data_IF_360566434266
#
_entry.id   IF_360566434266
#
_cell.length_a   1.000
_cell.length_b   1.000
_cell.length_c   1.000
_cell.angle_alpha   90.00
_cell.angle_beta   90.00
_cell.angle_gamma   90.00
#
_symmetry.space_group_name_H-M   'P 1'
#
loop_
_entity.id
_entity.type
_entity.pdbx_description
1 polymer ?
#
# COMPACT_ATOMS: atom_id res chain seq x y z
N UNK A 1 -6.95 11.11 6.74
CA UNK A 1 -5.88 11.02 5.89
C UNK A 1 -5.37 12.05 5.75
N UNK A 2 -4.40 12.59 5.26
CA UNK A 2 -2.85 13.39 4.72
C UNK A 2 -3.65 13.41 3.35
N UNK A 3 -3.88 14.60 2.33
CA UNK A 3 -4.49 14.71 0.88
C UNK A 3 -2.59 14.76 0.13
N UNK A 4 -2.02 15.26 0.56
CA UNK A 4 -0.38 15.57 -0.25
C UNK A 4 0.18 14.17 -0.44
N UNK A 5 0.09 13.25 1.26
CA UNK A 5 0.73 12.15 0.85
C UNK A 5 -0.28 11.05 0.20
N UNK A 6 -1.44 11.38 0.39
CA UNK A 6 -2.49 10.50 -0.81
C UNK A 6 -2.17 10.45 -1.79
N UNK A 7 -2.15 11.68 -2.38
CA UNK A 7 -1.48 12.42 -3.90
C UNK A 7 -0.36 11.84 -4.69
N UNK A 8 0.56 11.91 -3.75
CA UNK A 8 1.99 10.55 -3.96
C UNK A 8 1.88 9.74 -3.89
N UNK A 9 0.98 8.69 -3.01
CA UNK A 9 0.97 7.38 -2.94
C UNK A 9 -0.13 7.10 -4.19
N UNK A 10 -0.88 7.74 -4.51
CA UNK A 10 -2.01 7.32 -5.89
C UNK A 10 -0.96 7.58 -7.41
N UNK A 11 -0.51 8.42 -7.24
CA UNK A 11 0.75 8.69 -8.60
C UNK A 11 1.95 7.60 -8.29
N UNK A 12 2.34 7.31 -7.61
CA UNK A 12 3.57 5.88 -7.25
C UNK A 12 2.84 4.29 -8.00
N UNK A 13 1.11 4.86 -7.72
CA UNK A 13 0.81 3.34 -7.86
C UNK A 13 0.46 3.21 -9.59
N UNK A 14 0.32 4.40 -10.41
CA UNK A 14 0.54 4.35 -11.77
C UNK A 14 1.87 4.03 -12.52
N UNK A 15 1.89 3.16 -13.92
CA UNK A 15 2.79 2.70 -14.14
C UNK A 15 4.05 3.85 -14.23
N UNK A 16 3.34 4.78 -15.11
CA UNK A 16 4.37 6.35 -15.27
C UNK A 16 4.07 7.22 -14.41
N UNK A 17 4.00 6.79 -13.19
CA UNK A 17 3.44 7.89 -12.03
C UNK A 17 2.64 9.18 -12.43
N UNK A 18 1.66 8.89 -13.03
CA UNK A 18 0.77 9.84 -13.91
C UNK A 18 -0.21 9.41 -14.06
N UNK A 19 -1.27 10.14 -13.46
CA UNK A 19 -2.88 9.93 -13.13
C UNK A 19 -3.63 11.49 -13.76
N UNK A 20 -4.31 11.68 -15.00
CA UNK A 20 -5.10 12.40 -15.15
C UNK A 20 -6.17 12.77 -14.04
N UNK A 21 -6.35 13.75 -14.26
CA UNK A 21 -7.15 14.73 -13.24
C UNK A 21 -8.48 14.05 -12.66
N UNK A 22 -9.38 13.15 -13.75
CA UNK A 22 -10.42 12.64 -13.52
C UNK A 22 -10.16 11.23 -12.68
N UNK A 23 -9.22 10.09 -13.33
CA UNK A 23 -8.73 9.01 -12.28
C UNK A 23 -8.12 9.58 -10.82
N UNK A 24 -7.27 10.57 -10.84
CA UNK A 24 -6.92 10.90 -9.24
C UNK A 24 -8.04 11.32 -8.52
N UNK A 25 -9.30 11.84 -8.92
CA UNK A 25 -10.03 12.22 -8.47
C UNK A 25 -10.87 11.54 -8.15
N UNK A 26 -11.11 10.00 -9.14
CA UNK A 26 -11.93 8.99 -8.51
C UNK A 26 -11.01 8.35 -7.50
N UNK A 27 -9.93 7.72 -7.57
CA UNK A 27 -8.75 7.02 -6.76
C UNK A 27 -8.95 7.99 -5.11
N UNK A 28 -9.07 8.83 -5.22
CA UNK A 28 -9.35 9.51 -4.05
C UNK A 28 -10.53 9.33 -3.42
N UNK A 29 -11.92 9.57 -4.41
CA UNK A 29 -12.83 9.03 -3.71
C UNK A 29 -13.24 7.92 -3.20
N UNK A 30 -12.37 6.89 -3.68
CA UNK A 30 -12.87 5.83 -3.00
C UNK A 30 -11.57 5.22 -1.83
N UNK A 31 -10.23 6.05 -1.93
CA UNK A 31 -9.70 6.40 -0.43
C UNK A 31 -10.54 7.06 0.37
N UNK A 32 -10.84 8.17 -0.03
CA UNK A 32 -11.95 8.60 0.88
C UNK A 32 -12.65 8.03 2.02
N UNK A 33 -13.53 6.88 1.20
CA UNK A 33 -14.06 5.69 1.63
C UNK A 33 -13.44 4.30 2.06
N UNK A 34 -12.32 4.67 2.23
CA UNK A 34 -11.68 3.11 2.90
C UNK A 34 -11.63 3.18 3.88
N UNK A 35 -11.94 4.20 4.72
CA UNK A 35 -12.16 3.46 6.01
C UNK A 35 -10.97 4.21 7.23
N UNK A 36 -10.70 3.87 8.11
CA UNK A 36 -9.90 4.61 9.43
C UNK A 36 -8.56 4.20 8.85
N UNK A 37 -8.06 2.77 8.46
CA UNK A 37 -6.67 2.54 8.24
C UNK A 37 -5.84 3.11 7.18
N UNK A 38 -6.33 3.30 6.05
CA UNK A 38 -5.71 4.39 4.91
C UNK A 38 -5.45 5.16 5.63
N UNK A 39 -6.53 6.38 6.28
CA UNK A 39 -6.85 7.53 6.85
C UNK A 39 -5.59 7.97 7.90
N UNK A 40 -5.55 6.70 9.26
CA UNK A 40 -4.32 7.11 9.89
C UNK A 40 -2.50 6.37 9.29
N UNK A 41 -3.11 5.53 8.31
CA UNK A 41 -1.37 5.48 7.60
C UNK A 41 -0.77 6.72 6.79
N UNK A 42 -1.92 7.59 6.81
CA UNK A 42 -1.31 9.09 5.35
C UNK A 42 -1.02 9.65 6.32
N UNK A 43 -1.72 10.08 7.58
CA UNK A 43 -1.82 11.12 8.75
C UNK A 43 -0.52 11.11 9.62
N UNK A 44 0.40 9.54 9.83
CA UNK A 44 1.02 9.27 10.22
C UNK A 44 2.28 8.99 9.30
N UNK A 45 2.40 9.14 8.20
CA UNK A 45 3.69 9.60 7.13
C UNK A 45 4.05 10.94 7.18
N UNK A 46 2.83 11.49 7.03
CA UNK A 46 2.43 13.39 7.28
C UNK A 46 3.38 13.87 8.46
N UNK A 47 2.83 13.01 9.50
CA UNK A 47 3.61 13.35 10.48
C UNK A 47 5.04 13.02 10.39
N UNK A 48 5.72 12.36 10.03
CA UNK A 48 7.21 12.25 9.68
C UNK A 48 7.73 13.93 9.28
N UNK A 49 7.07 14.63 8.32
CA UNK A 49 7.73 15.59 7.74
C UNK A 49 6.59 16.48 7.98
N UNK A 50 6.83 17.50 9.27
CA UNK A 50 5.75 18.72 9.50
C UNK A 50 6.39 19.43 8.00
N UNK A 51 5.07 20.38 7.61
CA UNK A 51 5.64 20.94 7.03
C UNK A 51 5.75 20.48 5.43
N UNK A 52 5.04 19.32 5.41
CA UNK A 52 4.77 18.59 4.07
C UNK A 52 4.23 19.62 2.48
N UNK A 53 4.77 20.06 1.57
CA UNK A 53 4.50 20.82 0.33
C UNK A 53 4.42 20.37 -0.55
N UNK A 54 4.09 19.45 -1.01
CA UNK A 54 4.25 18.73 -2.69
C UNK A 54 4.37 19.46 -3.71
N UNK A 55 3.86 20.52 -3.76
CA UNK A 55 4.04 21.55 -5.31
C UNK A 55 5.39 22.21 -5.00
N UNK A 56 5.30 22.84 -3.82
CA UNK A 56 6.14 24.28 -3.83
C UNK A 56 7.54 23.60 -3.74
N UNK A 57 7.68 22.06 -3.06
CA UNK A 57 9.10 20.81 -3.25
C UNK A 57 9.33 20.39 -4.72
N UNK A 58 8.37 20.66 -5.70
CA UNK A 58 8.60 19.86 -6.93
C UNK A 58 8.52 18.07 -6.69
N UNK A 59 7.85 17.76 -5.63
CA UNK A 59 7.92 16.32 -5.68
C UNK A 59 6.58 15.49 -6.63
N UNK A 60 5.49 16.47 -7.41
CA UNK A 60 4.93 16.25 -8.46
C UNK A 60 5.06 17.50 -8.97
N UNK A 61 4.78 17.11 -10.31
CA UNK A 61 4.68 18.02 -11.58
C UNK A 61 3.19 18.37 -12.52
N UNK A 62 3.34 19.19 -12.70
CA UNK A 62 1.57 19.13 -13.38
C UNK A 62 2.16 18.72 -15.31
N UNK A 63 0.61 18.29 -15.60
CA UNK A 63 0.93 17.65 -17.05
C UNK A 63 0.25 17.73 -17.87
N UNK A 64 -0.01 18.05 -19.11
CA UNK A 64 -1.14 18.34 -19.81
C UNK A 64 -2.45 17.27 -19.63
N UNK A 65 -3.19 18.03 -18.51
CA UNK A 65 -4.40 16.75 -18.74
C UNK A 65 -4.24 15.80 -17.00
N UNK A 66 -2.79 15.94 -16.43
CA UNK A 66 -2.96 15.68 -14.78
C UNK A 66 -1.54 16.21 -14.10
N UNK A 67 -1.68 15.33 -12.92
CA UNK A 67 -0.28 15.37 -12.32
C UNK A 67 0.76 14.20 -12.37
N UNK A 68 2.05 14.33 -12.49
CA UNK A 68 2.66 13.35 -12.84
C UNK A 68 4.15 13.09 -11.12
N UNK A 69 4.35 12.00 -10.22
CA UNK A 69 5.11 12.46 -9.85
C UNK A 69 6.66 12.19 -10.15
N UNK A 70 7.66 12.92 -9.77
CA UNK A 70 8.90 13.08 -9.92
C UNK A 70 9.43 12.54 -8.77
N UNK A 71 11.21 12.13 -9.88
CA UNK A 71 12.01 11.30 -9.33
C UNK A 71 12.18 11.51 -7.85
N UNK A 72 12.26 12.89 -7.59
CA UNK A 72 12.62 13.67 -6.10
C UNK A 72 11.30 13.07 -5.08
N UNK A 73 9.76 13.19 -6.28
CA UNK A 73 9.06 12.49 -5.19
C UNK A 73 9.16 11.51 -4.68
N UNK A 74 9.42 10.45 -5.74
CA UNK A 74 9.46 9.22 -5.22
C UNK A 74 10.93 8.59 -4.10
N UNK A 75 11.67 9.73 -4.50
CA UNK A 75 12.65 8.99 -3.69
C UNK A 75 12.08 9.59 -1.85
N UNK A 76 11.44 10.80 -1.82
CA UNK A 76 11.06 11.21 -1.20
C UNK A 76 9.95 10.40 0.01
N UNK A 77 9.25 9.99 -1.05
CA UNK A 77 8.08 9.12 -0.56
C UNK A 77 8.83 7.67 0.13
N UNK A 78 9.37 7.57 -0.52
CA UNK A 78 10.29 6.01 -0.14
C UNK A 78 10.96 6.36 1.26
N UNK A 79 11.95 7.26 1.44
CA UNK A 79 12.53 8.14 2.91
C UNK A 79 11.37 8.52 3.71
N UNK A 80 10.52 8.65 3.62
CA UNK A 80 9.00 8.92 4.40
C UNK A 80 8.97 7.52 4.50
N UNK A 81 8.24 6.52 4.12
CA UNK A 81 7.93 5.21 4.14
C UNK A 81 8.83 4.15 5.04
N UNK A 82 10.51 4.39 4.56
CA UNK A 82 12.19 3.90 5.09
C UNK A 82 11.98 4.23 6.43
N UNK A 83 11.64 5.36 7.02
CA UNK A 83 12.06 6.18 8.48
C UNK A 83 10.96 5.33 9.61
N UNK A 84 10.94 4.66 10.23
CA UNK A 84 10.85 4.13 11.50
C UNK A 84 9.44 5.08 12.05
N UNK A 85 8.38 4.67 11.93
CA UNK A 85 7.52 5.00 12.99
C UNK A 85 7.90 4.75 14.38
N UNK A 86 8.80 5.58 15.48
CA UNK A 86 7.95 5.21 17.13
C UNK A 86 7.28 4.22 17.13
N UNK A 87 7.04 2.54 17.15
CA UNK A 87 5.60 1.79 16.82
C UNK A 87 4.47 2.35 17.89
N UNK A 88 3.12 3.04 17.29
CA UNK A 88 1.90 2.14 17.79
C UNK A 88 2.04 0.83 17.77
N UNK A 89 1.51 -0.18 18.58
CA UNK A 89 1.63 -1.17 18.32
C UNK A 89 0.64 -2.17 17.90
N UNK A 90 0.97 -2.80 16.95
CA UNK A 90 0.89 -3.78 16.44
C UNK A 90 -0.24 -5.07 16.67
N UNK A 91 -1.80 -4.27 16.18
CA UNK A 91 -3.36 -5.15 16.16
C UNK A 91 -3.10 -5.94 14.94
N UNK A 92 -2.21 -6.85 14.76
CA UNK A 92 -2.45 -8.03 14.21
C UNK A 92 -3.84 -8.11 13.31
N UNK A 93 -3.45 -7.96 11.46
CA UNK A 93 -4.52 -8.79 11.07
C UNK A 93 -4.24 -10.23 10.90
N UNK A 94 -5.24 -10.98 11.88
CA UNK A 94 -5.01 -12.32 11.31
C UNK A 94 -5.95 -12.52 9.90
N UNK A 95 -4.56 -13.07 8.97
CA UNK A 95 -5.27 -13.56 7.63
C UNK A 95 -4.85 -15.19 7.71
N UNK A 96 -5.15 -16.47 7.94
CA UNK A 96 -4.26 -17.81 8.29
C UNK A 96 -4.24 -18.47 6.80
N UNK A 97 -3.14 -18.08 6.03
CA UNK A 97 -2.23 -18.95 5.36
C UNK A 97 -2.94 -19.69 4.38
N UNK A 98 -2.62 -19.74 3.01
CA UNK A 98 -3.32 -20.87 2.53
C UNK A 98 -1.36 -21.78 2.34
N UNK A 99 -2.09 -23.70 2.64
CA UNK A 99 -0.74 -24.28 2.58
C UNK A 99 -0.85 -24.83 1.18
N UNK A 100 0.65 -24.41 0.68
CA UNK A 100 0.83 -25.26 -0.83
C UNK A 100 1.43 -26.54 0.27
N UNK A 101 2.11 -27.42 -0.78
CA UNK A 101 1.41 -28.84 -1.15
C UNK A 101 1.83 -29.97 -0.52
N UNK A 102 0.81 -31.28 -0.76
CA UNK A 102 1.23 -32.26 0.57
C UNK A 102 1.89 -33.22 -0.67
N UNK A 103 3.03 -33.79 0.20
CA UNK A 103 4.16 -34.45 -0.63
C UNK A 103 3.29 -36.25 -0.10
N UNK A 104 3.06 -36.42 -1.43
CA UNK A 104 2.80 -37.71 -1.26
C UNK A 104 3.51 -38.78 -1.37
N UNK A 105 3.52 -39.64 -0.57
CA UNK A 105 4.55 -40.62 0.08
C UNK A 105 3.52 -41.46 0.36
N UNK A 106 2.85 -42.60 -0.37
CA UNK A 106 2.62 -43.70 -0.11
C UNK A 106 3.74 -44.92 -0.18
N UNK A 107 4.23 -46.28 0.51
CA UNK A 107 2.88 -47.26 0.22
C UNK A 107 2.98 -48.27 1.99
N UNK A 108 2.91 -49.02 2.01
CA UNK A 108 2.30 -50.13 1.56
C UNK A 108 1.32 -51.22 2.41
N UNK A 109 -0.21 -51.48 1.79
CA UNK A 109 -1.08 -52.38 2.49
C UNK A 109 -0.84 -53.43 3.19
N UNK A 110 -0.96 -54.20 4.43
CA UNK A 110 -2.02 -55.93 4.68
C UNK A 110 -2.97 -55.44 5.64
N UNK A 111 -4.41 -55.93 4.82
CA UNK A 111 -4.72 -57.23 4.79
C UNK A 111 -5.02 -58.06 6.10
N UNK A 112 -5.91 -57.90 6.64
CA UNK A 112 -6.72 -58.82 7.41
C UNK A 112 -8.13 -58.98 7.58
N UNK A 113 -8.67 -59.99 7.27
CA UNK A 113 -9.96 -60.79 6.86
C UNK A 113 -11.02 -59.91 8.41
N UNK A 114 -12.04 -59.78 7.87
CA UNK A 114 -13.21 -61.04 8.10
C UNK A 114 -13.54 -61.69 9.06
N UNK A 115 -14.71 -61.54 9.78
CA UNK A 115 -15.68 -62.97 11.01
C UNK A 115 -15.30 -63.33 11.87
N UNK A 116 -15.83 -63.07 12.66
CA UNK A 116 -16.94 -64.39 13.50
C UNK A 116 -18.20 -63.65 14.02
#
# INVERSE_FOLDING_TARGET
MNFQVTVLKILLSYPDGFARMAELKRDMAILATSGRDWAERTKSLAARVPNLDIFSQELVERMNGGWRITEKGRAFLNFMETRPMAAPVETEVAAPEQPKPMKRNLPPVEAGRLTA
#
